data_IF_434189402396
#
_entry.id   IF_434189402396
#
_cell.length_a   1.000
_cell.length_b   1.000
_cell.length_c   1.000
_cell.angle_alpha   90.00
_cell.angle_beta   90.00
_cell.angle_gamma   90.00
#
_symmetry.space_group_name_H-M   'P 1'
#
loop_
_entity.id
_entity.type
_entity.pdbx_description
1 polymer ?
#
# COMPACT_ATOMS: atom_id res chain seq x y z
N UNK A 1 -14.29 -40.54 -59.23
CA UNK A 1 -13.85 -41.73 -58.49
C UNK A 1 -13.40 -41.55 -57.57
N UNK A 2 -13.63 -42.03 -56.59
CA UNK A 2 -14.05 -42.02 -54.74
C UNK A 2 -13.08 -42.88 -54.44
N UNK A 3 -12.33 -42.65 -53.03
CA UNK A 3 -12.00 -43.62 -52.15
C UNK A 3 -11.67 -42.59 -50.98
N UNK A 4 -13.00 -42.93 -49.58
CA UNK A 4 -13.56 -43.63 -49.01
C UNK A 4 -12.72 -44.52 -47.70
N UNK A 5 -13.10 -43.56 -46.45
CA UNK A 5 -13.22 -43.96 -45.58
C UNK A 5 -11.27 -44.59 -44.50
N UNK A 6 -11.03 -44.04 -43.85
CA UNK A 6 -11.89 -44.51 -42.66
C UNK A 6 -12.07 -44.02 -41.09
N UNK A 7 -12.86 -43.52 -40.41
CA UNK A 7 -13.07 -43.20 -39.50
C UNK A 7 -12.48 -43.68 -37.63
N UNK A 8 -12.11 -43.19 -37.44
CA UNK A 8 -11.64 -43.60 -35.85
C UNK A 8 -11.79 -43.10 -34.42
N UNK A 9 -13.32 -43.46 -33.96
CA UNK A 9 -13.86 -42.19 -32.89
C UNK A 9 -14.15 -43.63 -31.83
N UNK A 10 -13.19 -43.24 -30.70
CA UNK A 10 -13.66 -43.78 -29.18
C UNK A 10 -12.76 -43.02 -28.37
N UNK A 11 -13.22 -43.65 -27.52
CA UNK A 11 -14.28 -42.39 -26.49
C UNK A 11 -13.26 -41.56 -24.71
N UNK A 12 -13.46 -40.66 -24.45
CA UNK A 12 -13.26 -40.55 -22.71
C UNK A 12 -11.96 -40.07 -22.33
N UNK A 13 -11.76 -38.74 -22.51
CA UNK A 13 -10.91 -38.63 -21.56
C UNK A 13 -11.68 -37.22 -20.63
N UNK A 14 -12.49 -37.57 -19.95
CA UNK A 14 -12.80 -37.41 -18.76
C UNK A 14 -12.30 -35.49 -18.18
N UNK A 15 -13.34 -34.61 -18.34
CA UNK A 15 -13.10 -33.37 -17.41
C UNK A 15 -13.19 -33.56 -16.31
N UNK A 16 -12.02 -33.21 -15.88
CA UNK A 16 -11.19 -32.51 -14.63
C UNK A 16 -10.05 -31.61 -14.44
N UNK A 17 -10.32 -30.56 -14.57
CA UNK A 17 -8.98 -29.50 -14.27
C UNK A 17 -9.51 -28.52 -14.11
N UNK A 18 -9.52 -28.16 -12.48
CA UNK A 18 -9.70 -27.56 -10.93
C UNK A 18 -9.65 -25.97 -11.79
N UNK A 19 -10.72 -25.23 -11.40
CA UNK A 19 -10.52 -23.77 -10.54
C UNK A 19 -9.71 -23.78 -9.78
N UNK A 20 -8.59 -22.60 -10.42
CA UNK A 20 -7.72 -22.56 -9.58
C UNK A 20 -7.38 -21.27 -9.25
N UNK A 21 -8.39 -20.63 -8.49
CA UNK A 21 -8.73 -19.43 -7.80
C UNK A 21 -7.84 -18.87 -7.19
N UNK A 22 -7.09 -18.02 -8.19
CA UNK A 22 -5.74 -17.41 -7.54
C UNK A 22 -6.63 -16.24 -6.90
N UNK A 23 -6.91 -16.32 -5.85
CA UNK A 23 -6.75 -15.35 -4.80
C UNK A 23 -5.84 -15.28 -3.88
N UNK A 24 -4.81 -14.23 -4.33
CA UNK A 24 -3.84 -13.96 -3.18
C UNK A 24 -3.76 -13.30 -2.21
N UNK A 25 -4.62 -14.50 -1.17
CA UNK A 25 -4.12 -14.05 -0.19
C UNK A 25 -3.39 -14.21 0.83
N UNK A 26 -2.79 -12.36 0.84
CA UNK A 26 -1.33 -12.14 1.56
C UNK A 26 -1.40 -12.68 2.99
N UNK A 27 -1.36 -13.78 3.84
CA UNK A 27 -1.13 -14.02 4.91
C UNK A 27 0.29 -14.53 5.50
N UNK A 28 0.92 -13.00 5.57
CA UNK A 28 2.51 -12.86 6.57
C UNK A 28 2.58 -11.87 7.51
N UNK A 29 2.03 -11.56 8.56
CA UNK A 29 2.85 -11.46 9.60
C UNK A 29 2.27 -12.21 11.23
N UNK A 30 3.34 -12.81 11.91
CA UNK A 30 3.02 -13.50 12.84
C UNK A 30 2.95 -13.01 13.96
N UNK A 31 2.30 -13.44 14.40
CA UNK A 31 2.41 -13.61 16.63
C UNK A 31 3.43 -13.67 16.97
N UNK A 32 3.13 -12.49 17.92
CA UNK A 32 4.54 -13.02 19.19
C UNK A 32 3.97 -12.46 20.68
N UNK A 33 3.10 -12.63 21.82
CA UNK A 33 3.40 -12.30 23.04
C UNK A 33 4.19 -13.71 23.80
N UNK A 34 3.85 -13.10 25.21
CA UNK A 34 4.36 -12.07 26.16
C UNK A 34 5.46 -12.39 27.21
N UNK A 35 5.53 -11.30 28.25
CA UNK A 35 6.73 -11.21 28.91
C UNK A 35 6.67 -10.56 30.21
N UNK A 36 5.53 -10.81 31.07
CA UNK A 36 5.20 -10.13 32.46
C UNK A 36 6.35 -10.22 33.49
N UNK A 37 6.92 -9.28 34.33
CA UNK A 37 6.99 -9.53 35.83
C UNK A 37 7.92 -8.78 36.70
N UNK A 38 7.35 -8.64 37.84
CA UNK A 38 7.77 -7.75 38.99
C UNK A 38 7.95 -6.23 38.98
N UNK A 39 7.96 -5.15 40.04
CA UNK A 39 7.34 -5.04 41.35
C UNK A 39 8.31 -4.53 42.02
N UNK A 40 8.38 -3.63 42.94
CA UNK A 40 8.48 -3.27 44.16
C UNK A 40 8.35 -1.72 44.40
N UNK A 41 7.84 -1.08 45.47
CA UNK A 41 8.28 0.05 46.49
C UNK A 41 8.36 1.11 45.68
N UNK A 42 8.06 2.58 46.35
CA UNK A 42 7.72 2.83 47.73
C UNK A 42 7.97 4.30 47.75
N UNK A 43 7.16 5.13 48.70
CA UNK A 43 7.12 5.94 49.71
C UNK A 43 7.37 8.04 48.99
N UNK A 44 6.28 8.51 49.31
CA UNK A 44 5.85 9.62 50.22
C UNK A 44 6.51 11.30 49.27
N UNK A 45 6.13 12.04 48.61
CA UNK A 45 5.33 13.44 49.82
C UNK A 45 5.16 13.81 48.93
N UNK A 46 4.09 14.66 49.34
CA UNK A 46 3.33 15.83 48.41
C UNK A 46 3.34 17.12 49.02
N UNK A 47 4.05 17.85 47.84
CA UNK A 47 4.14 19.54 47.58
C UNK A 47 3.46 20.12 47.06
N UNK A 48 3.37 21.34 47.41
CA UNK A 48 2.43 22.34 47.19
C UNK A 48 2.30 23.36 45.87
N UNK A 49 1.08 23.86 44.56
CA UNK A 49 1.00 24.14 43.67
C UNK A 49 1.85 25.81 43.47
N UNK A 50 2.83 25.38 42.35
CA UNK A 50 3.13 26.77 42.15
C UNK A 50 2.56 27.27 40.39
N UNK A 51 1.92 28.12 40.54
CA UNK A 51 1.02 28.77 39.54
C UNK A 51 2.40 29.43 38.30
N UNK A 52 2.50 29.28 37.25
CA UNK A 52 2.88 29.81 36.16
C UNK A 52 2.07 30.23 35.25
N UNK A 53 2.48 31.49 34.86
CA UNK A 53 1.95 32.38 33.93
C UNK A 53 2.55 31.77 32.65
N UNK A 54 1.86 31.23 31.65
CA UNK A 54 2.38 31.11 30.31
C UNK A 54 2.29 29.93 29.29
N UNK A 55 1.40 29.20 29.51
CA UNK A 55 1.27 28.40 28.21
C UNK A 55 1.04 28.86 26.62
N UNK A 56 2.22 28.92 26.45
CA UNK A 56 2.12 28.99 24.60
C UNK A 56 1.75 27.26 24.75
N UNK A 57 0.65 27.32 24.13
CA UNK A 57 0.31 25.94 23.89
C UNK A 57 0.21 25.76 22.32
N UNK A 58 1.68 25.52 22.24
CA UNK A 58 2.16 24.70 21.15
C UNK A 58 1.59 23.52 20.87
N UNK A 59 0.65 23.69 19.65
CA UNK A 59 -0.21 22.67 19.52
C UNK A 59 0.93 21.29 19.04
N UNK A 60 0.66 20.45 19.47
CA UNK A 60 1.28 19.30 19.79
C UNK A 60 0.38 18.18 18.66
N UNK A 61 1.24 18.89 17.60
CA UNK A 61 0.61 18.08 15.99
C UNK A 61 1.32 16.66 15.93
N UNK A 62 0.96 15.11 16.43
CA UNK A 62 1.65 14.51 15.86
C UNK A 62 2.92 14.16 15.30
N UNK A 63 3.87 14.23 15.39
CA UNK A 63 5.52 13.80 15.13
C UNK A 63 5.33 13.25 13.71
N UNK A 64 4.35 12.24 13.32
CA UNK A 64 3.93 11.32 12.10
C UNK A 64 3.43 12.05 10.54
N UNK A 65 2.46 13.05 11.70
CA UNK A 65 1.80 13.98 10.09
C UNK A 65 2.33 14.50 9.26
N UNK A 66 3.14 15.67 10.03
CA UNK A 66 3.75 16.78 9.00
C UNK A 66 4.94 15.40 8.07
N UNK A 67 5.44 14.48 8.43
CA UNK A 67 6.52 13.85 7.51
C UNK A 67 5.53 13.28 6.22
N UNK A 68 4.27 12.55 6.72
CA UNK A 68 3.37 12.43 5.80
C UNK A 68 3.30 13.14 4.43
N UNK A 69 2.99 14.47 5.35
CA UNK A 69 2.77 16.23 3.64
C UNK A 69 3.70 16.22 2.99
N UNK A 70 5.04 15.84 3.64
CA UNK A 70 6.53 15.92 2.98
C UNK A 70 6.69 14.51 1.89
N UNK A 71 6.09 13.45 2.59
CA UNK A 71 6.03 12.67 1.45
C UNK A 71 5.60 12.45 0.44
N UNK A 72 4.24 12.88 0.71
CA UNK A 72 2.99 13.07 -0.41
C UNK A 72 3.73 14.43 -1.34
N UNK A 73 4.29 15.13 -0.45
CA UNK A 73 4.95 16.67 -1.59
C UNK A 73 6.14 15.98 -2.82
N UNK A 74 6.85 15.02 -1.84
CA UNK A 74 7.92 14.28 -2.75
C UNK A 74 7.80 13.37 -3.60
N UNK A 75 5.63 12.54 -3.67
CA UNK A 75 6.02 11.69 -4.45
C UNK A 75 5.99 12.65 -5.94
N UNK A 76 5.52 13.97 -6.00
CA UNK A 76 5.18 14.52 -7.61
C UNK A 76 6.97 15.20 -8.25
N UNK A 77 8.19 14.60 -7.07
CA UNK A 77 9.08 15.26 -7.53
C UNK A 77 9.63 13.77 -8.23
N UNK A 78 10.46 13.57 -9.22
CA UNK A 78 11.06 12.31 -9.99
C UNK A 78 11.89 11.76 -9.49
N UNK A 79 13.17 12.69 -8.79
CA UNK A 79 14.12 12.13 -8.19
C UNK A 79 13.85 11.07 -6.75
N UNK A 80 12.79 11.93 -6.32
CA UNK A 80 12.73 11.31 -4.13
C UNK A 80 11.49 10.52 -4.10
N UNK A 81 10.72 10.19 -5.75
CA UNK A 81 9.41 9.58 -5.75
C UNK A 81 9.44 8.22 -5.10
N UNK A 82 10.81 7.52 -5.59
CA UNK A 82 10.89 5.81 -5.66
C UNK A 82 11.12 5.73 -4.15
N UNK A 83 11.58 6.88 -3.25
CA UNK A 83 11.90 7.07 -2.09
C UNK A 83 10.38 6.88 -0.94
N UNK A 84 9.87 8.26 -1.37
CA UNK A 84 8.26 8.15 -1.10
C UNK A 84 7.42 7.47 -1.21
N UNK A 85 7.80 6.78 -2.21
CA UNK A 85 6.65 5.17 -2.32
C UNK A 85 6.96 4.36 -1.37
N UNK A 86 8.05 4.03 -1.14
CA UNK A 86 8.57 3.08 -0.70
C UNK A 86 7.84 3.38 1.00
N UNK A 87 8.07 4.03 1.21
CA UNK A 87 7.91 4.89 2.95
C UNK A 87 6.49 4.57 2.97
N UNK A 88 5.53 5.38 1.91
CA UNK A 88 4.12 5.94 2.16
C UNK A 88 3.60 4.29 2.29
N UNK A 89 4.36 3.28 1.29
CA UNK A 89 3.77 1.79 0.89
C UNK A 89 3.68 0.74 2.39
N UNK A 90 4.54 1.12 2.71
CA UNK A 90 4.59 0.88 4.27
C UNK A 90 4.25 1.41 5.67
N UNK A 91 3.24 2.38 5.66
CA UNK A 91 2.70 3.03 6.16
C UNK A 91 1.15 3.21 5.92
N UNK A 92 0.77 2.68 4.67
CA UNK A 92 -0.63 2.88 4.40
C UNK A 92 -1.92 1.90 5.30
N UNK A 93 -0.82 1.01 6.20
CA UNK A 93 -2.30 0.35 6.94
C UNK A 93 -2.40 1.11 8.52
N UNK A 94 -1.00 1.92 8.88
CA UNK A 94 -1.32 2.58 9.92
C UNK A 94 -1.99 3.98 10.21
N UNK A 95 -2.15 4.79 9.14
CA UNK A 95 -2.46 6.10 8.83
C UNK A 95 -3.79 5.95 7.82
N UNK A 96 -4.60 5.55 8.72
CA UNK A 96 -6.59 5.61 7.74
C UNK A 96 -6.49 6.55 7.22
N UNK A 97 -6.28 7.77 7.31
CA UNK A 97 -6.39 8.93 6.69
C UNK A 97 -5.41 9.50 5.69
N UNK A 98 -4.62 8.29 5.50
CA UNK A 98 -3.77 8.41 4.26
C UNK A 98 -4.60 8.44 2.66
N UNK A 99 -5.21 7.90 2.90
CA UNK A 99 -6.35 8.05 1.41
C UNK A 99 -6.54 8.93 0.95
N UNK A 100 -7.76 9.56 1.84
CA UNK A 100 -8.04 11.15 1.73
C UNK A 100 -6.64 12.19 1.28
N UNK A 101 -5.86 12.14 2.45
CA UNK A 101 -4.83 13.19 1.77
C UNK A 101 -4.10 12.70 0.26
N UNK A 102 -4.08 11.81 0.03
CA UNK A 102 -3.18 11.45 -1.39
C UNK A 102 -4.32 11.73 -2.88
N UNK A 103 -5.72 11.74 -2.44
CA UNK A 103 -6.47 12.42 -3.54
C UNK A 103 -6.72 13.39 -3.14
N UNK A 104 -6.94 14.19 -2.25
CA UNK A 104 -6.97 15.47 -2.31
C UNK A 104 -5.77 16.52 -2.53
N UNK A 105 -4.43 16.12 -2.41
CA UNK A 105 -3.00 16.19 -2.83
C UNK A 105 -3.11 16.58 -4.64
N UNK A 106 -2.65 17.89 -4.76
CA UNK A 106 -2.70 18.15 -6.27
C UNK A 106 -1.62 17.64 -6.52
N UNK A 107 -1.61 16.95 -8.03
CA UNK A 107 -0.71 15.82 -8.76
C UNK A 107 -0.45 14.39 -8.78
N UNK A 108 -0.77 14.14 -6.95
CA UNK A 108 -0.06 12.63 -6.33
C UNK A 108 -0.47 11.97 -7.11
N UNK A 109 -1.97 11.82 -7.30
CA UNK A 109 -2.39 10.67 -8.44
C UNK A 109 -2.72 10.57 -9.79
N UNK A 110 -2.14 11.66 -10.15
CA UNK A 110 -1.24 11.61 -11.63
C UNK A 110 0.33 11.43 -11.56
N UNK A 111 1.02 11.10 -10.49
CA UNK A 111 2.21 10.68 -10.13
C UNK A 111 2.00 9.35 -10.11
N UNK A 112 1.16 9.05 -9.07
CA UNK A 112 0.98 7.38 -9.09
C UNK A 112 0.65 6.60 -10.41
N UNK A 113 -0.50 7.27 -11.13
CA UNK A 113 -0.82 6.66 -12.54
C UNK A 113 0.90 6.74 -13.55
N UNK A 114 1.39 7.77 -13.59
CA UNK A 114 2.63 7.54 -14.36
C UNK A 114 3.25 6.68 -13.93
N UNK A 115 3.72 6.37 -12.77
CA UNK A 115 4.35 5.26 -12.90
C UNK A 115 4.17 3.97 -13.22
N UNK A 116 2.98 3.75 -13.35
CA UNK A 116 1.92 2.60 -14.38
C UNK A 116 2.51 2.85 -15.72
N UNK A 117 1.83 4.13 -16.20
CA UNK A 117 2.42 4.25 -17.57
C UNK A 117 3.66 4.03 -17.78
N UNK A 118 4.58 4.74 -17.36
CA UNK A 118 6.10 4.28 -17.47
C UNK A 118 6.63 3.17 -17.98
N UNK A 119 5.96 1.84 -17.22
CA UNK A 119 6.53 0.91 -17.45
C UNK A 119 5.96 -0.30 -18.48
N UNK A 120 4.95 0.89 -19.61
CA UNK A 120 4.36 -0.47 -20.91
C UNK A 120 5.18 -0.12 -21.70
N UNK A 121 6.45 0.77 -21.85
CA UNK A 121 7.39 0.93 -22.98
C UNK A 121 8.66 -0.82 -22.54
N UNK A 122 8.46 -1.10 -21.60
CA UNK A 122 9.56 -2.20 -20.89
C UNK A 122 8.08 -3.64 -20.83
N UNK A 123 7.23 -3.30 -20.91
CA UNK A 123 6.55 -4.96 -21.03
C UNK A 123 6.09 -4.93 -22.85
N UNK A 124 6.72 -3.51 -23.66
CA UNK A 124 6.06 -4.38 -24.95
C UNK A 124 7.65 -4.98 -25.51
N UNK A 125 7.09 -6.05 -26.31
CA UNK A 125 8.33 -6.94 -26.88
C UNK A 125 9.67 -6.29 -27.42
N UNK A 126 10.87 -6.63 -27.40
CA UNK A 126 10.78 -7.48 -25.96
C UNK A 126 10.84 -6.82 -24.67
N UNK A 127 10.48 -8.01 -23.91
CA UNK A 127 9.80 -7.83 -22.67
C UNK A 127 11.62 -7.31 -21.59
N UNK A 128 11.91 -6.17 -20.95
CA UNK A 128 12.95 -5.75 -20.43
C UNK A 128 13.00 -5.42 -18.65
N UNK A 129 11.21 -5.38 -18.38
CA UNK A 129 11.24 -5.48 -16.96
C UNK A 129 12.31 -5.54 -16.06
N UNK A 130 12.77 -4.71 -15.26
CA UNK A 130 13.84 -5.02 -13.86
C UNK A 130 12.66 -4.93 -13.11
N UNK A 131 13.28 -6.10 -12.10
CA UNK A 131 13.12 -5.98 -10.79
C UNK A 131 13.41 -4.67 -9.72
N UNK A 132 13.99 -3.98 -10.23
CA UNK A 132 13.63 -2.55 -9.27
C UNK A 132 12.46 -1.41 -9.76
N UNK A 133 12.08 -1.98 -11.13
CA UNK A 133 11.02 -1.37 -11.73
C UNK A 133 9.73 -1.90 -11.49
N UNK A 134 9.56 -2.96 -11.08
CA UNK A 134 8.57 -3.92 -10.96
C UNK A 134 8.12 -3.66 -9.35
N UNK A 135 9.03 -3.43 -8.52
CA UNK A 135 8.84 -3.36 -7.40
C UNK A 135 8.03 -1.95 -6.97
N UNK A 136 9.10 -0.55 -7.85
CA UNK A 136 8.19 0.32 -8.31
C UNK A 136 7.09 0.97 -8.31
N UNK A 137 6.94 0.19 -9.55
CA UNK A 137 5.08 -0.05 -9.99
C UNK A 137 4.33 -0.85 -8.72
N UNK A 138 4.47 -1.62 -7.84
CA UNK A 138 3.98 -2.72 -7.11
C UNK A 138 3.83 -1.64 -5.86
N UNK A 139 4.34 -0.83 -5.57
CA UNK A 139 4.56 0.29 -4.65
C UNK A 139 3.55 1.49 -5.22
N UNK A 140 3.64 1.84 -6.13
CA UNK A 140 2.52 2.86 -6.10
C UNK A 140 1.18 1.98 -6.60
N UNK A 141 0.97 0.35 -6.86
CA UNK A 141 -0.27 -0.03 -7.04
C UNK A 141 -0.73 -0.41 -5.74
N UNK A 142 -0.11 -0.67 -4.61
CA UNK A 142 -0.68 -0.59 -3.64
C UNK A 142 -1.18 0.69 -2.51
N UNK A 143 -0.60 1.70 -2.91
CA UNK A 143 -1.12 3.20 -2.80
C UNK A 143 -2.72 3.12 -3.38
N UNK A 144 -2.64 3.42 -4.15
CA UNK A 144 -3.85 2.75 -5.39
C UNK A 144 -4.71 2.20 -4.89
N UNK A 145 -4.72 0.89 -4.09
CA UNK A 145 -5.24 0.05 -3.60
C UNK A 145 -5.78 0.47 -2.21
N UNK A 146 -4.69 1.07 -1.96
CA UNK A 146 -5.17 2.18 -0.34
C UNK A 146 -6.77 3.19 -0.69
N UNK A 147 -6.12 4.00 -1.49
CA UNK A 147 -7.16 5.15 -2.08
C UNK A 147 -8.43 4.52 -2.59
N UNK A 148 -8.50 3.36 -3.51
CA UNK A 148 -9.67 2.67 -3.76
C UNK A 148 -10.77 1.73 -2.68
N UNK A 149 -9.72 1.58 -1.34
CA UNK A 149 -10.34 0.78 -0.30
C UNK A 149 -10.68 1.37 0.47
N UNK A 150 -10.88 3.01 0.56
CA UNK A 150 -11.34 3.77 1.56
C UNK A 150 -12.79 4.37 1.25
N UNK A 151 -13.31 4.00 2.13
CA UNK A 151 -14.84 4.33 1.66
C UNK A 151 -15.32 6.20 1.20
N UNK A 152 -14.70 6.58 1.76
CA UNK A 152 -14.79 8.26 1.28
C UNK A 152 -14.28 8.35 0.34
N UNK A 153 -12.49 8.02 -0.58
CA UNK A 153 -12.19 8.11 -1.58
C UNK A 153 -12.86 6.74 -3.07
N UNK A 154 -13.19 6.30 -2.79
CA UNK A 154 -13.57 4.46 -3.75
C UNK A 154 -14.71 5.44 -4.50
N UNK A 155 -15.92 6.13 -3.92
CA UNK A 155 -16.94 6.29 -4.78
C UNK A 155 -16.13 8.16 -5.99
N UNK A 156 -14.92 8.15 -5.42
CA UNK A 156 -14.16 9.40 -6.33
C UNK A 156 -13.39 8.71 -7.62
N UNK A 157 -12.87 7.44 -6.76
CA UNK A 157 -12.11 6.36 -7.72
C UNK A 157 -12.69 6.04 -9.17
N UNK A 158 -13.82 5.39 -8.59
CA UNK A 158 -14.65 4.92 -9.70
C UNK A 158 -15.77 5.78 -10.43
N UNK A 159 -15.26 7.06 -10.49
CA UNK A 159 -16.42 7.89 -11.35
C UNK A 159 -15.30 8.51 -12.59
#
# INVERSE_FOLDING_TARGET
PLCVRGRGRAPGQRVTGREADHRVRMDYFGAQGPGSLLGSGGGRLPGAPQANPGQVVVNSRPPGADEVYHLVQDLRISEHRENALLELSKRRESLTDLAPILWHSFGTIVALIQEIVCIYPQLSPPPTLTAPASNRVCNSLALLQCVASHPETRPLFLK
#
